data_IF_819216469033
#
_entry.id   IF_819216469033
#
_cell.length_a   1.000
_cell.length_b   1.000
_cell.length_c   1.000
_cell.angle_alpha   90.00
_cell.angle_beta   90.00
_cell.angle_gamma   90.00
#
_symmetry.space_group_name_H-M   'P 1'
#
loop_
_entity.id
_entity.type
_entity.pdbx_description
1 polymer ?
#
# COMPACT_ATOMS: atom_id res chain seq x y z
N UNK A 1 -12.86 -35.80 9.77
CA UNK A 1 -14.26 -35.18 9.34
C UNK A 1 -14.61 -33.92 10.15
N UNK A 2 -15.23 -33.33 9.64
CA UNK A 2 -15.46 -32.00 10.43
C UNK A 2 -14.62 -30.34 10.50
N UNK A 3 -14.41 -29.66 9.77
CA UNK A 3 -14.37 -28.70 9.79
C UNK A 3 -15.18 -27.85 10.54
N UNK A 4 -14.98 -26.93 11.29
CA UNK A 4 -15.99 -26.13 11.92
C UNK A 4 -15.15 -24.85 11.28
N UNK A 5 -16.14 -24.15 11.10
CA UNK A 5 -15.95 -22.53 10.05
C UNK A 5 -15.93 -21.54 11.73
N UNK A 6 -14.73 -21.06 12.01
CA UNK A 6 -14.59 -20.14 12.43
C UNK A 6 -14.59 -18.10 11.79
N UNK A 7 -15.75 -18.27 11.36
CA UNK A 7 -16.48 -16.70 10.50
C UNK A 7 -17.27 -16.48 11.73
N UNK A 8 -16.55 -15.59 12.72
CA UNK A 8 -16.63 -14.80 13.87
C UNK A 8 -16.41 -13.98 14.16
N UNK A 9 -16.27 -12.58 13.60
CA UNK A 9 -16.23 -11.23 13.72
C UNK A 9 -16.28 -10.21 12.74
N UNK A 10 -17.10 -10.65 12.13
CA UNK A 10 -17.79 -9.74 10.53
C UNK A 10 -19.48 -9.58 10.56
N UNK A 11 -20.55 -9.79 11.77
CA UNK A 11 -21.43 -9.93 11.22
C UNK A 11 -22.21 -9.12 13.07
N UNK A 12 -22.55 -8.20 13.31
CA UNK A 12 -22.92 -7.45 13.70
C UNK A 12 -24.05 -6.61 13.36
N UNK A 13 -25.52 -7.04 13.51
CA UNK A 13 -26.65 -6.86 13.23
C UNK A 13 -27.04 -5.48 11.67
N UNK A 14 -27.40 -6.84 10.89
CA UNK A 14 -28.76 -5.53 10.25
C UNK A 14 -30.15 -5.87 11.19
N UNK A 15 -30.66 -5.36 11.92
CA UNK A 15 -32.12 -4.93 11.89
C UNK A 15 -32.18 -3.39 11.79
N UNK A 16 -33.02 -3.06 10.86
CA UNK A 16 -33.78 -2.11 10.16
C UNK A 16 -33.72 -0.74 10.51
N UNK A 17 -32.72 -0.27 11.14
CA UNK A 17 -32.35 1.29 11.44
C UNK A 17 -31.19 1.50 9.97
N UNK A 18 -31.18 2.76 9.44
CA UNK A 18 -30.55 3.41 8.45
C UNK A 18 -29.39 3.96 9.18
N UNK A 19 -28.13 3.01 9.51
CA UNK A 19 -27.00 3.25 10.25
C UNK A 19 -26.40 4.42 9.07
N UNK A 20 -26.03 5.85 9.23
CA UNK A 20 -25.31 6.46 8.66
C UNK A 20 -23.96 5.75 9.02
N UNK A 21 -23.29 6.08 7.91
CA UNK A 21 -22.05 4.82 7.22
C UNK A 21 -21.36 5.66 7.63
N UNK A 22 -20.54 5.03 8.70
CA UNK A 22 -18.99 5.58 9.08
C UNK A 22 -18.06 5.51 7.81
N UNK A 23 -16.98 6.38 7.77
CA UNK A 23 -16.07 6.85 6.71
C UNK A 23 -14.93 6.16 7.51
N UNK A 24 -14.17 5.40 7.47
CA UNK A 24 -13.03 5.57 8.17
C UNK A 24 -11.82 6.23 7.52
N UNK A 25 -10.93 6.80 8.29
CA UNK A 25 -9.17 6.58 7.34
C UNK A 25 -8.29 6.55 8.34
N UNK A 26 -6.70 6.40 8.21
CA UNK A 26 -5.74 5.84 9.19
C UNK A 26 -5.66 7.42 9.46
N UNK A 27 -5.05 7.70 10.58
CA UNK A 27 -4.73 8.92 11.16
C UNK A 27 -3.22 9.53 10.36
N UNK A 28 -2.49 8.63 9.97
CA UNK A 28 -1.10 8.65 9.27
C UNK A 28 -1.57 8.97 8.11
N UNK A 29 -2.61 8.75 7.39
CA UNK A 29 -2.57 8.63 5.80
C UNK A 29 -3.31 10.35 6.01
N UNK A 30 -3.74 10.40 6.92
CA UNK A 30 -4.76 12.08 6.75
C UNK A 30 -3.76 12.94 7.44
N UNK A 31 -2.71 12.48 8.59
CA UNK A 31 -1.84 13.99 8.75
C UNK A 31 -0.40 13.85 7.79
N UNK A 32 -0.10 12.84 6.76
CA UNK A 32 0.86 12.85 5.95
C UNK A 32 0.04 13.48 4.90
N UNK A 33 -0.99 13.74 4.42
CA UNK A 33 -1.47 14.57 3.11
C UNK A 33 -1.67 15.92 3.57
N UNK A 34 -2.35 16.30 4.54
CA UNK A 34 -2.53 17.43 5.25
C UNK A 34 -1.91 18.15 6.74
N UNK A 35 -0.52 18.38 6.15
CA UNK A 35 0.35 19.03 7.28
C UNK A 35 -0.28 19.77 8.27
N UNK A 36 -0.66 20.59 8.23
CA UNK A 36 -1.06 21.55 9.11
C UNK A 36 -2.18 20.94 10.39
N UNK A 37 -2.05 19.63 10.16
CA UNK A 37 -3.11 18.90 11.28
C UNK A 37 -1.67 18.51 12.17
N UNK A 38 -0.65 17.85 11.59
CA UNK A 38 -0.09 17.35 12.83
C UNK A 38 0.25 17.67 13.94
N UNK A 39 0.18 19.28 13.87
CA UNK A 39 0.63 19.74 15.68
C UNK A 39 -1.10 20.24 16.11
N UNK A 40 -1.87 19.90 15.25
CA UNK A 40 -3.20 20.53 15.99
C UNK A 40 -4.43 19.30 16.49
N UNK A 41 -4.70 19.05 17.77
CA UNK A 41 -5.87 18.65 17.95
C UNK A 41 -7.14 18.65 16.80
N UNK A 42 -7.18 17.80 16.36
CA UNK A 42 -8.67 17.47 15.22
C UNK A 42 -9.46 18.10 16.24
N UNK A 43 -10.44 18.75 15.69
CA UNK A 43 -11.71 19.16 16.83
C UNK A 43 -12.63 18.55 16.01
N UNK A 44 -14.26 19.00 16.04
CA UNK A 44 -15.06 18.41 15.49
C UNK A 44 -14.92 18.65 13.79
N UNK A 45 -14.20 19.08 13.33
CA UNK A 45 -13.99 19.00 11.86
C UNK A 45 -12.48 18.55 11.46
N UNK A 46 -12.49 18.23 10.30
CA UNK A 46 -11.80 17.96 9.15
C UNK A 46 -11.11 18.51 8.32
N UNK A 47 -9.92 19.39 7.83
CA UNK A 47 -9.56 20.02 6.93
C UNK A 47 -9.58 19.19 5.51
N UNK A 48 -10.16 19.92 4.42
CA UNK A 48 -10.38 18.84 3.27
C UNK A 48 -9.30 19.59 2.61
N UNK A 49 -8.82 18.46 0.88
CA UNK A 49 -8.37 19.16 0.21
C UNK A 49 -9.19 20.03 -1.20
N UNK A 50 -8.89 20.78 -2.11
CA UNK A 50 -9.35 21.02 -2.84
C UNK A 50 -8.53 21.24 -4.20
N UNK A 51 -8.56 21.06 -5.21
CA UNK A 51 -7.85 21.25 -6.79
C UNK A 51 -8.86 22.12 -7.31
N UNK A 52 -8.30 23.97 -7.16
CA UNK A 52 -9.17 24.85 -7.63
C UNK A 52 -9.05 24.42 -9.25
N UNK A 53 -7.53 24.60 -9.92
CA UNK A 53 -7.12 24.28 -11.20
C UNK A 53 -5.98 23.13 -11.28
N UNK A 54 -6.12 22.44 -12.24
CA UNK A 54 -5.07 21.50 -12.65
C UNK A 54 -3.70 21.53 -11.54
N UNK A 55 -3.47 21.10 -10.87
CA UNK A 55 -1.92 21.03 -9.80
C UNK A 55 -2.05 22.25 -9.16
N UNK A 56 -3.47 22.90 -8.83
CA UNK A 56 -3.53 23.56 -8.02
C UNK A 56 -3.93 23.68 -6.72
N UNK A 57 -3.23 23.13 -5.56
CA UNK A 57 -4.41 22.40 -4.01
C UNK A 57 -4.51 23.55 -2.87
N UNK A 58 -5.56 23.94 -2.34
CA UNK A 58 -5.90 24.79 -1.28
C UNK A 58 -6.42 23.97 -0.38
N UNK A 59 -5.75 24.10 0.88
CA UNK A 59 -6.57 23.25 1.63
C UNK A 59 -7.42 24.53 2.34
N UNK A 60 -8.62 23.98 2.40
CA UNK A 60 -9.55 24.59 3.35
C UNK A 60 -10.03 24.05 4.71
N UNK A 61 -9.59 24.94 5.72
CA UNK A 61 -9.56 24.91 7.33
C UNK A 61 -10.81 24.82 7.59
N UNK A 62 -11.16 24.69 8.44
CA UNK A 62 -13.06 24.57 9.42
C UNK A 62 -12.52 25.83 10.29
N UNK A 63 -13.56 26.58 10.09
CA UNK A 63 -13.61 27.67 10.68
C UNK A 63 -14.70 27.49 11.73
N UNK A 64 -14.95 26.58 13.02
CA UNK A 64 -15.88 26.51 13.94
C UNK A 64 -15.56 27.28 14.98
N UNK A 65 -17.31 27.80 15.20
CA UNK A 65 -17.23 28.03 16.88
C UNK A 65 -16.09 27.46 17.78
N UNK A 66 -15.22 27.80 18.64
CA UNK A 66 -14.40 27.48 20.09
C UNK A 66 -15.27 26.34 20.06
N UNK A 67 -16.32 26.12 20.35
CA UNK A 67 -16.96 25.18 21.65
C UNK A 67 -16.59 23.71 21.01
N UNK A 68 -15.53 22.79 21.52
CA UNK A 68 -15.49 21.93 21.55
C UNK A 68 -16.67 20.97 23.09
N UNK A 69 -17.90 20.69 22.03
CA UNK A 69 -18.24 19.16 22.79
C UNK A 69 -17.62 18.20 23.42
N UNK A 70 -18.52 17.57 24.86
CA UNK A 70 -17.78 16.89 25.45
C UNK A 70 -17.04 15.73 24.99
N UNK A 71 -16.01 15.04 25.05
CA UNK A 71 -15.67 14.04 24.52
C UNK A 71 -15.56 12.52 25.56
N UNK A 72 -16.16 11.94 25.46
CA UNK A 72 -16.35 10.43 25.39
C UNK A 72 -14.90 9.69 25.45
N UNK A 73 -14.21 9.22 26.48
CA UNK A 73 -12.98 8.15 26.19
C UNK A 73 -13.66 7.11 26.59
N UNK A 74 -13.42 5.92 25.50
CA UNK A 74 -13.96 4.32 25.69
C UNK A 74 -12.88 3.71 25.60
N UNK A 75 -11.93 3.41 26.76
CA UNK A 75 -10.93 2.17 26.58
C UNK A 75 -11.21 0.89 25.97
N UNK A 76 -10.68 0.31 24.93
CA UNK A 76 -10.68 -0.54 24.18
C UNK A 76 -9.61 -1.61 23.52
N UNK A 77 -8.82 -1.98 24.67
CA UNK A 77 -7.97 -2.76 24.06
C UNK A 77 -7.76 -3.70 22.87
N UNK A 78 -7.12 -3.19 21.64
CA UNK A 78 -7.07 -4.42 20.88
C UNK A 78 -5.64 -4.71 20.39
N UNK A 79 -5.20 -5.63 20.37
CA UNK A 79 -3.70 -5.83 19.82
C UNK A 79 -3.97 -7.10 18.43
N UNK A 80 -4.12 -7.05 17.62
CA UNK A 80 -4.14 -8.06 16.71
C UNK A 80 -2.26 -7.87 15.60
N UNK A 81 -1.48 -8.71 15.91
CA UNK A 81 -0.10 -9.13 16.03
C UNK A 81 -0.35 -10.05 14.64
N UNK A 82 -0.01 -10.03 13.22
CA UNK A 82 0.16 -11.46 12.21
C UNK A 82 1.55 -11.33 11.87
N UNK A 83 1.92 -12.23 11.06
CA UNK A 83 3.27 -12.58 10.25
C UNK A 83 2.61 -13.51 9.55
N UNK A 84 2.53 -13.42 8.06
CA UNK A 84 2.34 -13.75 7.08
C UNK A 84 2.93 -14.14 5.68
N UNK A 85 2.78 -14.49 4.83
CA UNK A 85 3.24 -14.50 3.20
C UNK A 85 2.55 -13.45 3.02
N UNK A 86 2.53 -12.05 2.06
CA UNK A 86 2.36 -11.81 1.09
C UNK A 86 2.39 -12.22 -0.76
N UNK A 87 1.41 -12.94 -1.17
CA UNK A 87 1.72 -13.25 -2.76
C UNK A 87 1.05 -12.82 -3.45
N UNK A 88 0.14 -11.99 -3.10
CA UNK A 88 -0.19 -11.35 -4.06
C UNK A 88 -0.69 -9.59 -3.60
N UNK A 89 -0.83 -8.48 -5.03
CA UNK A 89 -1.01 -7.05 -4.34
C UNK A 89 -2.50 -6.71 -3.28
N UNK A 90 -3.04 -7.61 -3.78
CA UNK A 90 -4.64 -7.76 -2.80
C UNK A 90 -4.33 -8.09 -1.28
N UNK A 91 -3.37 -8.88 -1.08
CA UNK A 91 -3.04 -9.12 -0.16
C UNK A 91 -2.36 -8.62 1.27
N UNK A 92 -2.02 -6.84 0.33
CA UNK A 92 -1.07 -5.92 1.27
C UNK A 92 -1.94 -4.87 1.34
N UNK A 93 -3.45 -4.86 0.63
CA UNK A 93 -4.71 -4.41 1.16
C UNK A 93 -5.07 -4.76 2.55
N UNK A 94 -5.24 -6.05 2.26
CA UNK A 94 -5.85 -6.68 3.49
C UNK A 94 -4.75 -6.71 4.50
N UNK A 95 -3.65 -6.70 4.76
CA UNK A 95 -2.71 -6.95 5.76
C UNK A 95 -2.71 -5.06 6.56
N UNK A 96 -2.84 -4.30 5.31
CA UNK A 96 -2.58 -2.74 6.16
C UNK A 96 -3.77 -1.72 5.91
N UNK A 97 -5.05 -2.48 6.00
CA UNK A 97 -6.17 -1.91 5.46
C UNK A 97 -5.76 -0.63 3.76
N UNK A 98 -6.82 -1.10 3.22
CA UNK A 98 -7.05 0.18 1.43
C UNK A 98 -7.65 1.37 2.61
N UNK A 99 -7.22 2.49 2.50
CA UNK A 99 -7.82 3.97 2.47
C UNK A 99 -9.36 3.55 2.02
N UNK A 100 -10.50 4.16 2.86
CA UNK A 100 -11.86 4.52 2.15
C UNK A 100 -11.71 5.07 1.21
N UNK A 101 -12.16 4.59 0.35
CA UNK A 101 -12.70 5.62 -1.21
C UNK A 101 -13.10 6.91 -1.00
N UNK A 102 -14.31 6.99 -0.24
CA UNK A 102 -15.49 7.98 -0.62
C UNK A 102 -14.66 9.11 0.77
N UNK A 103 -14.20 8.39 1.72
CA UNK A 103 -13.24 9.59 2.75
C UNK A 103 -12.29 9.74 2.07
N UNK A 104 -11.55 9.13 1.11
CA UNK A 104 -10.07 9.90 0.28
C UNK A 104 -10.66 10.94 -0.07
N UNK A 105 -11.39 10.51 -1.09
CA UNK A 105 -11.90 11.29 -2.39
C UNK A 105 -12.64 12.79 -1.34
N UNK A 106 -13.59 12.26 -1.00
CA UNK A 106 -14.46 13.73 -0.08
C UNK A 106 -13.54 15.03 0.79
N UNK A 107 -12.09 14.01 1.22
CA UNK A 107 -11.04 15.27 2.06
C UNK A 107 -10.06 15.28 1.16
N UNK A 108 -10.37 14.97 -0.12
CA UNK A 108 -9.38 15.48 -1.38
C UNK A 108 -7.79 15.04 -0.76
N UNK A 109 -7.70 13.49 -0.49
CA UNK A 109 -6.69 13.27 -0.23
C UNK A 109 -5.61 12.34 -1.22
N UNK A 110 -5.90 12.17 -2.12
CA UNK A 110 -5.97 11.46 -3.62
C UNK A 110 -5.41 12.33 -4.32
N UNK A 111 -5.26 13.76 -4.19
CA UNK A 111 -4.82 14.86 -5.03
C UNK A 111 -3.01 15.06 -4.58
N UNK A 112 -2.95 14.75 -3.74
CA UNK A 112 -1.24 14.81 -2.69
C UNK A 112 -0.72 13.42 -3.03
N UNK A 113 -1.68 12.88 -3.73
CA UNK A 113 -0.44 11.18 -4.49
C UNK A 113 -1.84 9.72 -3.48
N UNK A 114 -1.36 9.00 -4.10
CA UNK A 114 -2.02 7.30 -3.75
C UNK A 114 -2.30 7.27 -2.29
N UNK A 115 -3.22 6.63 -2.12
CA UNK A 115 -3.02 5.96 -0.80
C UNK A 115 -1.73 5.05 -0.47
N UNK A 116 -2.07 4.80 0.62
CA UNK A 116 -0.29 3.99 1.22
C UNK A 116 -0.27 2.71 0.70
N UNK A 117 -1.13 1.60 1.24
CA UNK A 117 -1.50 0.77 0.82
C UNK A 117 -0.79 0.72 -0.81
N UNK A 118 -1.61 1.39 -1.65
CA UNK A 118 -1.55 1.40 -3.07
C UNK A 118 0.36 1.42 -3.39
N UNK A 119 0.47 2.84 -2.69
CA UNK A 119 1.89 3.30 -2.69
C UNK A 119 2.40 1.90 -2.45
N UNK A 120 2.67 1.30 -1.65
CA UNK A 120 3.53 -0.21 -0.92
C UNK A 120 3.42 -0.78 -1.86
N UNK A 121 2.01 -1.52 -2.18
CA UNK A 121 1.90 -1.99 -3.20
C UNK A 121 2.29 -2.38 -4.64
N UNK A 122 2.41 -1.35 -5.60
CA UNK A 122 2.99 -0.40 -6.58
C UNK A 122 4.43 -0.15 -6.31
N UNK A 123 5.37 -0.17 -5.26
CA UNK A 123 6.62 -0.82 -4.50
C UNK A 123 6.92 -2.36 -4.39
N UNK A 124 6.11 -2.51 -4.27
CA UNK A 124 6.59 -4.49 -4.15
C UNK A 124 6.78 -5.21 -5.78
N UNK A 125 7.58 -6.23 -5.57
CA UNK A 125 7.77 -7.10 -7.16
C UNK A 125 7.33 -8.25 -6.90
N UNK A 126 6.11 -9.16 -7.09
CA UNK A 126 5.56 -10.06 -7.29
C UNK A 126 5.96 -10.89 -7.95
N UNK A 127 6.83 -12.56 -8.41
CA UNK A 127 7.55 -12.96 -9.06
C UNK A 127 8.30 -14.09 -8.98
N UNK A 128 7.87 -14.93 -9.85
CA UNK A 128 8.62 -16.02 -9.29
C UNK A 128 9.85 -16.84 -8.45
N UNK A 129 10.75 -15.56 -8.50
CA UNK A 129 11.78 -15.77 -7.77
C UNK A 129 11.72 -14.93 -6.59
N UNK A 130 10.73 -13.97 -6.10
CA UNK A 130 10.53 -13.15 -4.86
C UNK A 130 9.56 -14.22 -4.21
N UNK A 131 10.09 -13.81 -2.44
CA UNK A 131 9.58 -14.51 -1.69
C UNK A 131 9.07 -12.85 -0.72
N UNK A 132 8.00 -12.92 -0.04
CA UNK A 132 7.56 -11.61 0.46
C UNK A 132 7.09 -11.85 1.77
N UNK A 133 7.01 -11.48 3.16
CA UNK A 133 6.81 -11.61 4.79
C UNK A 133 6.21 -10.47 4.76
N UNK A 134 4.78 -10.61 5.92
CA UNK A 134 5.07 -9.51 6.50
C UNK A 134 4.61 -9.35 7.75
N UNK A 135 4.98 -8.69 8.90
CA UNK A 135 4.80 -8.37 10.34
C UNK A 135 3.53 -7.23 10.27
N UNK A 136 2.63 -7.23 10.98
CA UNK A 136 1.87 -6.28 10.94
C UNK A 136 0.87 -6.51 12.63
N UNK A 137 1.72 -5.57 13.14
CA UNK A 137 1.02 -5.02 14.49
C UNK A 137 -0.27 -3.88 14.31
N UNK A 138 -1.54 -3.97 14.95
CA UNK A 138 -2.50 -3.30 14.89
C UNK A 138 -2.69 -3.28 16.03
N UNK A 139 -2.42 -2.19 17.19
CA UNK A 139 -2.82 -2.01 18.41
C UNK A 139 -3.53 -0.83 18.52
N UNK A 140 -4.97 -0.96 19.37
CA UNK A 140 -5.68 -0.14 19.87
C UNK A 140 -6.06 -0.64 21.02
N UNK A 141 -5.49 1.08 21.82
CA UNK A 141 -5.62 1.17 23.34
C UNK A 141 -7.03 2.00 23.46
N UNK A 142 -7.66 2.78 23.00
CA UNK A 142 -9.10 3.28 23.14
C UNK A 142 -9.43 3.88 22.38
N UNK A 143 -11.21 4.66 22.02
CA UNK A 143 -11.58 5.74 21.08
C UNK A 143 -12.18 6.68 21.90
N UNK A 144 -11.64 7.93 21.58
CA UNK A 144 -12.73 8.81 21.73
C UNK A 144 -14.07 9.26 20.62
N UNK A 145 -15.27 9.35 21.68
CA UNK A 145 -16.52 9.95 20.86
C UNK A 145 -16.62 11.31 20.95
N UNK A 146 -16.09 12.31 20.13
CA UNK A 146 -16.44 13.38 20.06
C UNK A 146 -17.81 13.83 20.03
N UNK A 147 -18.68 14.17 21.31
CA UNK A 147 -19.59 14.69 21.09
C UNK A 147 -19.83 16.20 20.88
N UNK A 148 -21.28 16.72 19.76
CA UNK A 148 -21.95 18.21 19.63
C UNK A 148 -22.54 18.71 20.67
N UNK A 149 -22.28 19.63 21.65
CA UNK A 149 -22.92 20.24 22.42
C UNK A 149 -24.13 20.48 22.53
N UNK A 150 -25.03 19.54 22.70
CA UNK A 150 -26.65 19.71 22.14
C UNK A 150 -27.15 20.02 20.85
N UNK A 151 -26.31 20.82 19.83
CA UNK A 151 -26.19 20.88 18.66
C UNK A 151 -26.48 19.79 17.65
N UNK A 152 -27.46 19.66 16.78
CA UNK A 152 -27.70 19.05 15.78
C UNK A 152 -26.71 18.55 15.10
N UNK A 153 -25.86 17.58 14.31
CA UNK A 153 -25.17 17.28 13.18
C UNK A 153 -25.67 18.15 11.59
N UNK A 154 -26.97 18.34 11.67
CA UNK A 154 -27.76 18.86 10.75
C UNK A 154 -27.41 20.82 10.32
N UNK A 155 -27.63 21.31 11.97
CA UNK A 155 -27.23 22.41 11.89
C UNK A 155 -25.96 22.82 11.72
N UNK A 156 -25.16 22.08 12.34
CA UNK A 156 -23.56 22.04 11.90
C UNK A 156 -23.83 22.31 10.42
N UNK A 157 -24.23 21.79 9.66
CA UNK A 157 -23.67 21.45 8.29
C UNK A 157 -23.71 23.21 7.07
N UNK A 158 -23.98 23.70 7.83
CA UNK A 158 -23.99 25.47 7.33
C UNK A 158 -22.13 25.89 7.38
N UNK A 159 -21.93 25.55 8.65
CA UNK A 159 -20.58 26.10 9.01
C UNK A 159 -19.16 24.79 8.26
N UNK A 160 -19.92 24.22 7.86
CA UNK A 160 -18.71 23.24 7.39
C UNK A 160 -19.23 22.50 5.56
N UNK A 161 -18.44 23.10 4.90
CA UNK A 161 -19.12 23.11 3.39
C UNK A 161 -18.56 21.74 2.77
N UNK A 162 -18.80 20.31 3.89
CA UNK A 162 -18.55 19.34 3.54
C UNK A 162 -19.50 18.41 3.84
N UNK A 163 -19.80 16.95 3.68
CA UNK A 163 -20.78 16.24 4.07
C UNK A 163 -20.70 15.61 5.24
N UNK A 164 -19.77 15.96 5.79
CA UNK A 164 -18.87 14.63 6.94
C UNK A 164 -18.32 15.76 8.05
N UNK A 165 -18.22 14.83 9.18
CA UNK A 165 -17.60 15.83 10.47
C UNK A 165 -16.96 14.50 11.13
N UNK A 166 -16.00 14.76 11.94
CA UNK A 166 -14.96 13.95 12.76
C UNK A 166 -15.95 13.35 14.09
N UNK A 167 -16.17 12.26 14.12
CA UNK A 167 -16.69 12.13 15.43
C UNK A 167 -16.42 10.75 16.58
N UNK A 168 -15.57 9.67 15.57
CA UNK A 168 -15.15 9.27 16.45
C UNK A 168 -13.09 9.04 15.93
N UNK A 169 -12.28 9.10 17.06
CA UNK A 169 -10.75 9.00 17.37
C UNK A 169 -10.43 7.76 18.09
N UNK A 170 -9.79 6.98 17.30
CA UNK A 170 -9.47 5.85 17.92
C UNK A 170 -7.61 6.32 18.18
N UNK A 171 -7.11 5.92 19.37
CA UNK A 171 -5.55 5.65 19.73
C UNK A 171 -5.19 4.17 19.45
N UNK A 172 -3.37 4.49 19.50
CA UNK A 172 -3.16 3.32 19.40
C UNK A 172 -2.17 3.33 17.72
N UNK A 173 -1.60 2.17 17.28
CA UNK A 173 -0.67 2.51 16.29
C UNK A 173 -0.85 1.13 15.46
N UNK A 174 -0.36 1.08 14.12
CA UNK A 174 -0.61 0.31 12.75
C UNK A 174 0.75 0.33 12.64
N UNK A 175 1.83 -0.96 13.37
CA UNK A 175 3.08 -0.92 12.63
C UNK A 175 3.32 -2.31 11.97
N UNK A 176 4.02 -1.73 10.59
CA UNK A 176 4.39 -2.69 9.59
C UNK A 176 5.79 -3.12 9.03
N UNK A 177 6.49 -3.81 8.89
CA UNK A 177 7.20 -4.06 8.16
C UNK A 177 7.21 -5.54 7.19
N UNK A 178 7.60 -4.52 5.64
CA UNK A 178 7.54 -5.82 5.23
C UNK A 178 9.14 -6.46 4.34
N UNK A 179 9.52 -7.69 4.23
CA UNK A 179 10.27 -8.10 3.61
C UNK A 179 10.45 -9.02 2.52
N UNK A 180 10.46 -7.90 1.26
CA UNK A 180 10.65 -8.57 0.31
C UNK A 180 12.03 -9.52 0.07
N UNK A 181 12.35 -10.79 -0.31
CA UNK A 181 13.40 -11.35 -0.48
C UNK A 181 13.53 -11.80 -2.21
N UNK A 182 14.60 -11.59 -2.33
CA UNK A 182 14.78 -12.12 -4.12
C UNK A 182 15.69 -13.27 -4.31
N UNK A 183 15.47 -14.05 -5.04
CA UNK A 183 16.21 -15.31 -4.92
C UNK A 183 17.00 -15.54 -6.72
N UNK A 184 17.48 -16.34 -7.06
CA UNK A 184 18.49 -16.63 -7.70
C UNK A 184 17.52 -17.55 -8.56
N UNK A 185 16.86 -18.90 -7.91
CA UNK A 185 16.11 -19.60 -8.69
C UNK A 185 14.92 -19.56 -7.89
N UNK A 186 13.52 -20.39 -8.68
CA UNK A 186 12.24 -20.50 -8.50
C UNK A 186 12.60 -21.62 -7.28
N UNK A 187 13.36 -22.49 -7.55
CA UNK A 187 13.57 -23.98 -6.54
C UNK A 187 13.42 -23.46 -4.91
N UNK A 188 14.12 -22.23 -4.39
CA UNK A 188 14.71 -21.48 -3.62
C UNK A 188 13.28 -21.03 -2.85
N UNK A 189 12.08 -20.32 -3.77
CA UNK A 189 10.82 -19.74 -2.97
C UNK A 189 9.89 -21.13 -2.81
N UNK A 190 10.42 -22.13 -3.72
CA UNK A 190 9.06 -23.36 -3.40
C UNK A 190 9.73 -24.07 -2.16
N UNK A 191 10.79 -24.22 -2.10
CA UNK A 191 11.15 -24.75 -0.70
C UNK A 191 11.22 -23.96 0.46
N UNK A 192 11.34 -22.76 0.86
CA UNK A 192 10.88 -21.49 2.02
C UNK A 192 9.25 -21.58 1.82
N UNK A 193 8.44 -21.77 0.68
CA UNK A 193 6.82 -22.13 1.31
C UNK A 193 6.72 -23.14 1.82
N UNK A 194 7.39 -24.57 1.64
CA UNK A 194 6.95 -25.50 1.85
C UNK A 194 7.58 -25.88 3.73
N UNK A 195 8.41 -24.82 4.07
CA UNK A 195 9.12 -25.15 5.33
C UNK A 195 8.53 -24.09 6.07
N UNK A 196 7.42 -23.12 5.67
CA UNK A 196 7.11 -21.77 6.41
C UNK A 196 6.94 -21.94 7.46
N UNK A 197 7.81 -22.52 8.70
CA UNK A 197 7.34 -23.10 10.19
C UNK A 197 6.54 -21.30 10.52
N UNK A 198 5.65 -21.42 11.89
CA UNK A 198 5.60 -20.23 12.37
C UNK A 198 6.14 -19.40 13.47
N UNK A 199 6.63 -18.09 12.69
CA UNK A 199 7.60 -17.26 13.36
C UNK A 199 6.71 -15.92 13.93
N UNK A 200 7.11 -15.75 15.17
CA UNK A 200 6.79 -14.42 15.91
C UNK A 200 7.55 -13.32 15.42
N UNK A 201 8.86 -13.33 14.54
CA UNK A 201 9.61 -12.31 14.37
C UNK A 201 10.10 -12.68 12.84
N UNK A 202 10.13 -11.47 12.09
CA UNK A 202 10.81 -11.62 11.00
C UNK A 202 12.56 -11.93 10.84
N UNK A 203 13.21 -11.37 12.00
CA UNK A 203 14.56 -11.51 12.24
C UNK A 203 14.59 -13.46 12.55
N UNK A 204 13.80 -13.87 13.21
CA UNK A 204 13.94 -15.18 13.25
C UNK A 204 13.39 -15.89 11.66
N UNK A 205 12.60 -15.11 10.91
CA UNK A 205 12.08 -15.80 9.93
C UNK A 205 13.58 -15.56 9.09
N UNK A 206 14.07 -14.48 8.57
CA UNK A 206 15.20 -14.55 7.78
C UNK A 206 16.51 -15.01 7.93
N UNK A 207 16.80 -15.77 9.45
CA UNK A 207 17.72 -16.56 9.74
C UNK A 207 17.33 -17.86 9.54
N UNK A 208 16.35 -18.27 9.23
CA UNK A 208 15.40 -19.64 9.32
C UNK A 208 15.46 -19.49 7.51
N UNK A 209 15.29 -18.72 6.38
CA UNK A 209 15.21 -18.69 5.11
C UNK A 209 16.61 -18.54 4.57
N UNK A 210 17.88 -17.89 5.26
CA UNK A 210 18.96 -18.26 4.73
C UNK A 210 19.48 -19.80 4.92
N UNK A 211 19.37 -20.10 6.51
CA UNK A 211 19.54 -21.66 6.41
C UNK A 211 19.21 -22.50 5.70
N UNK A 212 18.15 -22.26 5.29
CA UNK A 212 17.11 -23.63 4.36
C UNK A 212 17.53 -23.51 2.87
N UNK A 213 17.18 -21.71 2.40
CA UNK A 213 17.76 -21.90 1.05
C UNK A 213 18.53 -20.73 0.32
N UNK A 214 19.30 -20.81 1.69
CA UNK A 214 20.74 -19.88 1.21
C UNK A 214 20.33 -18.44 1.14
N UNK A 215 21.30 -17.78 0.81
CA UNK A 215 21.06 -16.19 0.74
C UNK A 215 20.08 -15.37 -0.26
N UNK A 216 19.65 -14.07 -0.21
CA UNK A 216 18.69 -14.11 -0.81
C UNK A 216 19.64 -13.05 -1.60
N UNK A 217 19.46 -12.30 -3.06
CA UNK A 217 19.96 -12.39 -4.34
C UNK A 217 20.28 -10.20 -3.74
N UNK A 218 19.38 -9.79 -3.27
CA UNK A 218 18.62 -8.72 -3.27
C UNK A 218 17.52 -8.95 -2.39
N UNK A 219 17.29 -7.58 -0.99
CA UNK A 219 16.41 -7.31 -0.23
C UNK A 219 16.22 -6.10 -0.28
N UNK A 220 14.76 -5.72 -0.02
CA UNK A 220 13.80 -4.57 0.14
C UNK A 220 13.49 -4.76 2.25
N UNK A 221 13.13 -4.21 2.47
CA UNK A 221 12.43 -3.34 3.40
C UNK A 221 11.44 -2.50 3.57
N UNK A 222 10.62 -2.22 3.57
CA UNK A 222 9.60 -1.52 4.02
C UNK A 222 8.97 -1.36 5.22
N UNK A 223 9.05 -0.19 6.02
CA UNK A 223 9.00 0.17 7.40
C UNK A 223 7.79 1.05 7.49
N UNK A 224 6.61 0.89 8.31
CA UNK A 224 5.33 1.68 8.10
C UNK A 224 5.59 1.69 10.01
N UNK A 225 5.54 3.03 10.15
CA UNK A 225 5.01 3.56 11.93
C UNK A 225 4.24 4.74 11.82
N UNK A 226 3.01 4.16 12.38
CA UNK A 226 1.97 5.24 12.34
C UNK A 226 1.96 6.26 14.01
N UNK A 227 3.07 5.62 14.73
CA UNK A 227 3.06 6.33 15.99
C UNK A 227 4.24 7.26 15.78
N UNK A 228 5.33 7.01 15.09
CA UNK A 228 6.69 7.81 14.76
C UNK A 228 6.62 8.54 13.49
N UNK A 229 5.02 8.70 12.76
CA UNK A 229 5.27 8.57 10.99
C UNK A 229 6.16 8.65 10.36
N UNK A 230 6.36 7.16 10.34
CA UNK A 230 7.94 6.95 9.74
C UNK A 230 7.14 5.91 8.45
N UNK A 231 7.26 6.59 6.96
CA UNK A 231 7.34 5.26 6.02
C UNK A 231 8.80 5.06 5.59
N UNK A 232 9.19 4.21 5.67
CA UNK A 232 10.67 4.22 4.17
C UNK A 232 10.74 2.60 3.55
N UNK A 233 11.63 3.11 2.74
CA UNK A 233 11.42 1.61 1.81
C UNK A 233 13.00 1.91 1.70
N UNK A 234 14.19 0.26 2.01
CA UNK A 234 15.46 0.39 2.20
C UNK A 234 15.65 -0.84 1.14
N UNK A 235 16.94 -0.90 0.90
CA UNK A 235 17.20 -1.96 -0.46
C UNK A 235 18.70 -2.26 -0.14
N UNK A 236 18.59 -3.28 -0.01
CA UNK A 236 19.83 -4.48 0.60
C UNK A 236 20.61 -4.80 -0.99
N UNK A 237 21.55 -5.56 -0.76
CA UNK A 237 22.26 -6.59 -1.74
C UNK A 237 22.53 -7.63 -0.87
N UNK A 238 22.62 -9.00 -1.68
CA UNK A 238 23.00 -9.77 -1.08
C UNK A 238 24.18 -9.67 -0.08
N UNK A 239 25.08 -9.01 -0.11
CA UNK A 239 26.32 -8.84 0.54
C UNK A 239 26.23 -8.25 2.07
N UNK A 240 25.49 -7.56 2.83
CA UNK A 240 24.62 -6.83 3.20
C UNK A 240 23.38 -7.52 4.57
N UNK A 241 23.68 -8.54 4.37
CA UNK A 241 22.56 -9.15 5.22
C UNK A 241 22.40 -9.58 6.76
N UNK A 242 23.91 -8.73 7.23
CA UNK A 242 23.69 -8.95 8.67
C UNK A 242 23.34 -7.42 8.79
N UNK A 243 23.52 -6.17 8.13
CA UNK A 243 22.66 -4.59 8.47
C UNK A 243 20.61 -4.84 8.31
N UNK A 244 20.51 -5.93 7.61
CA UNK A 244 19.48 -6.25 6.91
C UNK A 244 18.86 -7.00 8.45
N UNK A 245 19.34 -7.74 9.40
CA UNK A 245 19.05 -8.60 10.18
C UNK A 245 19.03 -7.66 11.38
N UNK A 246 20.27 -6.82 11.74
CA UNK A 246 20.57 -5.77 12.50
C UNK A 246 18.80 -4.54 12.65
N UNK A 247 18.54 -4.09 11.46
CA UNK A 247 17.51 -3.23 11.43
C UNK A 247 15.89 -4.13 11.59
N UNK A 248 15.99 -5.24 11.35
CA UNK A 248 14.85 -5.90 11.49
C UNK A 248 14.59 -5.78 13.35
N UNK A 249 15.71 -6.41 13.77
CA UNK A 249 16.09 -6.66 15.15
C UNK A 249 15.39 -5.14 15.79
N UNK A 250 16.36 -3.66 15.64
CA UNK A 250 16.00 -3.00 15.44
C UNK A 250 14.26 -2.36 15.56
N UNK A 251 13.88 -2.85 14.25
CA UNK A 251 12.15 -2.53 14.11
C UNK A 251 11.21 -3.22 14.90
N UNK A 252 11.68 -4.52 14.92
CA UNK A 252 10.76 -5.41 16.51
C UNK A 252 10.79 -4.71 17.57
N UNK A 253 12.01 -4.30 17.93
CA UNK A 253 11.70 -3.89 19.35
C UNK A 253 11.75 -2.61 19.53
N UNK A 254 11.42 -1.81 18.42
CA UNK A 254 11.15 -0.14 18.46
C UNK A 254 9.86 -0.58 18.50
N UNK A 255 8.70 -0.97 17.76
CA UNK A 255 7.61 -1.56 17.82
C UNK A 255 6.61 -1.85 19.25
N UNK A 256 7.73 -3.17 20.14
CA UNK A 256 7.22 -3.35 21.41
C UNK A 256 7.92 -2.16 22.02
N UNK A 257 8.46 -1.20 22.21
CA UNK A 257 8.74 -0.40 23.20
C UNK A 257 7.29 0.70 22.63
N UNK A 258 7.11 0.87 21.64
CA UNK A 258 6.25 1.99 21.12
C UNK A 258 4.94 1.32 22.31
N UNK A 259 4.94 0.65 21.42
CA UNK A 259 3.07 -0.85 22.54
C UNK A 259 3.12 0.00 23.80
N UNK A 260 4.30 -0.30 24.76
CA UNK A 260 5.06 -0.54 26.47
C UNK A 260 4.29 0.91 26.27
N UNK A 261 5.11 1.81 25.80
CA UNK A 261 4.74 3.24 25.97
C UNK A 261 3.08 3.82 25.67
N UNK A 262 2.53 3.33 24.50
CA UNK A 262 1.18 3.37 24.86
C UNK A 262 0.32 3.17 26.06
N UNK A 263 0.44 1.93 26.13
CA UNK A 263 -0.49 1.21 27.69
C UNK A 263 0.34 1.78 28.89
N UNK A 264 1.58 2.25 29.28
CA UNK A 264 2.00 3.55 29.91
C UNK A 264 1.69 4.47 30.04
N UNK A 265 0.90 5.20 28.95
CA UNK A 265 0.18 6.95 28.96
C UNK A 265 1.30 7.75 28.79
N UNK A 266 2.46 7.42 28.65
CA UNK A 266 3.77 8.08 27.64
C UNK A 266 3.37 8.66 26.57
N UNK A 267 2.68 8.06 25.87
CA UNK A 267 2.32 8.53 24.34
C UNK A 267 1.05 8.00 24.22
N UNK A 268 0.47 9.17 23.52
CA UNK A 268 -1.27 8.36 22.96
C UNK A 268 -1.44 9.27 21.15
N UNK A 269 -0.97 8.13 20.65
CA UNK A 269 -0.77 8.57 18.98
C UNK A 269 -2.73 8.05 18.57
N UNK A 270 -2.85 9.16 17.67
CA UNK A 270 -3.77 8.85 17.02
C UNK A 270 -3.76 7.52 15.77
N UNK A 271 -4.89 6.75 15.22
CA UNK A 271 -4.53 5.54 14.97
C UNK A 271 -5.78 5.79 13.83
N UNK A 272 -6.80 6.23 14.10
CA UNK A 272 -7.91 6.36 12.70
C UNK A 272 -8.80 7.07 13.38
N UNK A 273 -9.50 7.99 12.37
CA UNK A 273 -10.42 8.97 12.15
C UNK A 273 -11.94 8.24 11.66
N UNK A 274 -13.00 8.96 11.80
CA UNK A 274 -14.36 8.13 11.65
C UNK A 274 -14.98 9.37 11.52
N UNK A 275 -15.30 9.64 10.29
CA UNK A 275 -16.29 10.57 9.75
C UNK A 275 -17.90 10.15 9.61
N UNK A 276 -18.36 10.53 9.89
CA UNK A 276 -19.80 10.55 9.97
C UNK A 276 -20.49 11.90 9.05
N UNK A 277 -21.74 11.31 8.13
CA UNK A 277 -22.23 12.40 7.52
C UNK A 277 -23.49 13.49 8.08
N UNK A 278 -23.12 14.74 7.91
CA UNK A 278 -24.20 15.17 8.41
C UNK A 278 -26.06 15.16 8.40
N UNK A 279 -25.81 14.37 6.88
CA UNK A 279 -27.15 13.98 6.47
C UNK A 279 -27.05 12.43 6.97
N UNK A 280 -28.66 11.92 7.33
CA UNK A 280 -28.40 10.63 6.88
C UNK A 280 -29.26 10.32 5.98
N UNK A 281 -28.68 9.90 4.48
CA UNK A 281 -29.08 9.67 3.09
C UNK A 281 -28.31 10.00 1.41
N UNK A 282 -27.42 10.73 1.97
CA UNK A 282 -26.10 10.91 0.64
C UNK A 282 -25.26 9.97 0.72
N UNK A 283 -24.60 9.02 1.69
CA UNK A 283 -24.31 8.39 1.76
C UNK A 283 -24.38 6.53 1.89
N UNK A 284 -24.33 6.24 0.99
CA UNK A 284 -24.92 4.72 1.49
C UNK A 284 -23.57 3.98 0.47
N UNK A 285 -22.28 3.55 1.24
CA UNK A 285 -21.32 2.65 0.72
C UNK A 285 -21.90 1.49 0.85
N UNK A 286 -22.27 0.76 -0.58
CA UNK A 286 -22.71 -0.66 -0.93
C UNK A 286 -21.34 -1.44 -0.57
N UNK A 287 -21.64 -2.94 -0.04
CA UNK A 287 -20.87 -3.66 -0.18
C UNK A 287 -19.66 -3.49 -1.54
N UNK A 288 -20.72 -3.38 -3.08
CA UNK A 288 -20.18 -3.36 -4.03
C UNK A 288 -18.94 -2.16 -4.20
N UNK A 289 -19.37 -0.91 -3.44
CA UNK A 289 -18.60 -0.04 -3.67
C UNK A 289 -16.99 -0.31 -3.25
N UNK A 290 -16.91 -0.69 -2.17
CA UNK A 290 -15.73 -1.01 -1.59
C UNK A 290 -14.97 -2.43 -2.43
N UNK A 291 -15.37 -3.48 -3.29
CA UNK A 291 -15.18 -4.13 -4.04
C UNK A 291 -14.55 -3.46 -5.23
N UNK A 292 -15.43 -2.52 -5.78
CA UNK A 292 -15.17 -1.50 -7.23
C UNK A 292 -13.91 -0.57 -6.73
N UNK A 293 -13.74 -0.47 -5.44
CA UNK A 293 -12.61 0.36 -5.09
C UNK A 293 -11.26 -0.08 -4.84
N UNK A 294 -11.86 -1.31 -4.53
CA UNK A 294 -9.99 -2.05 -4.50
C UNK A 294 -9.58 -2.51 -5.83
N UNK A 295 -10.59 -2.68 -6.77
CA UNK A 295 -10.06 -3.04 -8.12
C UNK A 295 -9.42 -2.01 -8.64
N UNK A 296 -10.30 -0.43 -8.49
CA UNK A 296 -9.72 0.71 -9.32
C UNK A 296 -8.26 0.61 -8.48
N UNK A 297 -8.22 0.79 -7.33
CA UNK A 297 -6.63 0.95 -6.34
C UNK A 297 -5.77 -0.32 -7.07
N UNK A 298 -6.02 -1.57 -7.12
CA UNK A 298 -4.92 -2.74 -8.09
C UNK A 298 -4.61 -2.04 -9.77
N UNK A 299 -5.74 -1.65 -10.38
CA UNK A 299 -5.23 -0.97 -11.85
C UNK A 299 -4.30 -0.26 -11.87
N UNK A 300 -3.93 0.62 -10.84
CA UNK A 300 -3.32 1.86 -10.91
C UNK A 300 -1.86 1.04 -10.35
N UNK A 301 -1.63 -0.14 -9.29
CA UNK A 301 -0.78 -0.87 -8.85
C UNK A 301 -0.30 -1.86 -10.29
N UNK A 302 -0.85 -2.27 -11.02
CA UNK A 302 -0.78 -3.17 -12.31
C UNK A 302 -0.13 -2.04 -13.59
N UNK A 303 -0.09 -0.38 -13.51
CA UNK A 303 0.02 0.61 -14.20
C UNK A 303 1.30 0.82 -13.93
N UNK A 304 1.64 1.30 -12.14
CA UNK A 304 2.66 1.41 -12.09
C UNK A 304 3.68 0.13 -12.06
N UNK A 305 3.58 -0.77 -12.06
CA UNK A 305 4.36 -1.93 -12.02
C UNK A 305 4.74 -2.14 -13.93
N UNK A 306 3.99 -1.72 -14.77
CA UNK A 306 4.06 -2.06 -16.03
C UNK A 306 5.33 -0.77 -16.17
N UNK A 307 4.85 0.53 -15.89
CA UNK A 307 5.91 1.88 -15.84
C UNK A 307 7.35 1.26 -14.96
N UNK A 308 7.36 0.66 -14.12
CA UNK A 308 8.81 0.27 -13.51
C UNK A 308 9.51 -0.36 -14.64
N UNK A 309 8.69 -1.52 -14.96
CA UNK A 309 9.55 -2.56 -16.17
C UNK A 309 9.47 -1.98 -17.32
N UNK A 310 9.13 -0.72 -17.65
CA UNK A 310 9.22 0.04 -18.96
C UNK A 310 10.49 0.97 -18.85
N UNK A 311 10.86 1.38 -17.81
CA UNK A 311 12.36 2.16 -17.03
C UNK A 311 13.24 1.06 -16.95
N UNK A 312 13.11 -0.35 -16.55
CA UNK A 312 14.06 -1.48 -16.79
C UNK A 312 13.87 -2.06 -18.06
N UNK A 313 13.61 -1.95 -18.96
CA UNK A 313 13.58 -2.39 -20.52
C UNK A 313 14.26 -0.96 -20.99
N UNK A 314 14.17 0.12 -20.38
CA UNK A 314 14.89 1.38 -21.68
C UNK A 314 16.68 1.16 -21.28
N UNK A 315 16.47 0.66 -19.55
CA UNK A 315 18.35 0.54 -19.36
C UNK A 315 18.97 -0.43 -20.08
N UNK A 316 18.07 -1.86 -20.59
CA UNK A 316 18.44 -2.45 -21.15
C UNK A 316 18.23 -2.51 -22.71
N UNK A 317 17.23 -1.69 -23.31
CA UNK A 317 17.68 -0.97 -24.75
C UNK A 317 19.08 -0.33 -25.29
N UNK A 318 18.87 0.59 -24.60
CA UNK A 318 20.15 1.56 -24.38
C UNK A 318 22.07 0.39 -24.41
N UNK A 319 21.71 -0.79 -24.15
CA UNK A 319 22.88 -1.70 -24.54
C UNK A 319 22.72 -2.43 -25.17
N UNK A 320 21.79 -2.62 -25.62
CA UNK A 320 21.17 -3.94 -26.37
C UNK A 320 19.90 -3.86 -27.47
N UNK A 321 20.30 -2.23 -28.30
CA UNK A 321 18.82 -2.07 -28.95
C UNK A 321 18.25 -3.03 -29.82
N UNK A 322 17.12 -3.43 -29.87
CA UNK A 322 15.93 -4.09 -30.50
C UNK A 322 15.25 -2.92 -31.50
N UNK A 323 14.98 -3.47 -32.87
CA UNK A 323 14.08 -2.35 -33.03
C UNK A 323 12.67 -1.81 -32.50
N UNK A 324 12.21 -2.90 -31.80
CA UNK A 324 10.57 -2.66 -30.90
C UNK A 324 10.78 -1.85 -29.78
N UNK A 325 12.10 -1.14 -29.32
CA UNK A 325 12.51 -0.45 -28.49
C UNK A 325 12.49 0.92 -28.50
N UNK A 326 11.73 1.03 -29.77
CA UNK A 326 11.17 2.58 -30.21
C UNK A 326 10.10 3.01 -30.31
N UNK A 327 9.50 1.99 -29.87
CA UNK A 327 8.05 1.88 -28.87
C UNK A 327 8.07 2.09 -27.73
N UNK A 328 9.17 2.14 -27.21
CA UNK A 328 8.93 2.06 -25.61
C UNK A 328 8.92 3.66 -24.94
N UNK A 329 8.99 4.40 -25.78
CA UNK A 329 8.92 6.01 -24.96
C UNK A 329 7.16 6.14 -25.45
N UNK A 330 6.46 5.88 -26.56
CA UNK A 330 4.98 5.83 -27.06
C UNK A 330 4.80 5.17 -25.98
N UNK A 331 4.73 3.93 -25.39
CA UNK A 331 4.21 2.75 -24.36
C UNK A 331 3.99 3.83 -23.12
N UNK A 332 5.29 4.27 -22.64
CA UNK A 332 5.32 5.22 -21.48
C UNK A 332 4.57 6.41 -21.22
N UNK A 333 4.31 7.04 -22.40
CA UNK A 333 3.36 7.64 -22.72
C UNK A 333 1.76 7.59 -22.20
N UNK A 334 1.38 6.56 -23.04
CA UNK A 334 -0.02 5.77 -23.33
C UNK A 334 0.02 5.13 -21.65
N UNK A 335 0.83 4.79 -21.24
CA UNK A 335 0.72 4.22 -19.65
C UNK A 335 0.41 5.64 -18.65
N UNK A 336 1.05 6.30 -18.83
CA UNK A 336 0.86 8.01 -18.18
C UNK A 336 -0.58 8.09 -18.35
N UNK A 337 -0.69 8.54 -19.81
CA UNK A 337 -2.13 8.49 -20.37
C UNK A 337 -3.25 7.65 -18.67
N UNK A 338 -3.10 6.34 -18.94
CA UNK A 338 -4.29 5.80 -18.53
C UNK A 338 -3.63 5.72 -16.52
N UNK A 339 -3.12 5.83 -16.54
CA UNK A 339 -2.40 6.18 -14.86
C UNK A 339 -3.23 7.05 -14.69
N UNK A 340 -3.37 8.68 -15.32
CA UNK A 340 -4.09 9.44 -14.92
C UNK A 340 -5.44 9.63 -15.33
N UNK A 341 -6.02 8.77 -15.84
CA UNK A 341 -7.42 8.58 -15.92
C UNK A 341 -7.76 7.63 -15.19
N UNK A 342 -6.98 6.87 -14.50
CA UNK A 342 -7.61 5.92 -12.99
C UNK A 342 -7.44 6.56 -12.18
N UNK A 343 -6.90 7.22 -11.82
CA UNK A 343 -6.58 8.44 -10.42
C UNK A 343 -7.55 9.83 -10.88
N UNK A 344 -7.82 9.96 -11.65
CA UNK A 344 -8.78 10.97 -11.74
C UNK A 344 -10.51 10.38 -11.61
N UNK A 345 -10.65 9.38 -12.14
CA UNK A 345 -12.12 8.74 -11.68
C UNK A 345 -11.88 8.16 -9.75
N UNK A 346 -10.94 7.67 -9.43
CA UNK A 346 -10.44 7.63 -8.06
C UNK A 346 -10.53 8.74 -6.87
N UNK A 347 -9.61 9.95 -7.66
CA UNK A 347 -10.17 11.19 -6.97
C UNK A 347 -11.47 11.85 -6.72
N UNK A 348 -12.27 11.72 -7.74
CA UNK A 348 -13.89 11.38 -7.93
C UNK A 348 -14.69 10.65 -7.49
N UNK A 349 -14.16 9.30 -6.71
CA UNK A 349 -15.25 8.62 -6.31
C UNK A 349 -16.87 8.27 -5.43
N UNK A 350 -16.67 9.58 -5.06
CA UNK A 350 -18.25 9.86 -4.52
C UNK A 350 -19.02 9.81 -5.82
N UNK A 351 -18.66 10.59 -6.70
CA UNK A 351 -19.72 11.00 -7.78
C UNK A 351 -19.61 10.21 -8.82
N UNK A 352 -19.07 9.16 -8.63
CA UNK A 352 -19.11 8.04 -9.91
C UNK A 352 -19.96 6.81 -9.54
N UNK A 353 -21.24 6.90 -9.37
CA UNK A 353 -22.00 5.32 -9.19
C UNK A 353 -22.16 4.54 -10.28
N UNK A 354 -21.59 4.77 -11.47
CA UNK A 354 -22.03 3.64 -12.68
C UNK A 354 -21.08 4.17 -13.57
N UNK A 355 -20.18 4.95 -13.94
CA UNK A 355 -19.22 5.31 -15.09
C UNK A 355 -17.64 5.23 -14.49
N UNK A 356 -17.48 4.48 -12.94
CA UNK A 356 -16.60 4.40 -12.69
C UNK A 356 -16.13 2.65 -13.25
N UNK A 357 -16.67 2.05 -13.50
CA UNK A 357 -16.65 0.07 -13.48
C UNK A 357 -16.42 0.25 -15.28
N UNK A 358 -16.77 1.02 -15.85
CA UNK A 358 -16.68 0.76 -17.62
C UNK A 358 -15.03 1.43 -17.42
N UNK A 359 -14.92 2.56 -16.82
CA UNK A 359 -13.57 3.06 -17.34
C UNK A 359 -12.35 2.29 -16.62
N UNK A 360 -12.56 1.99 -15.99
CA UNK A 360 -11.61 0.74 -15.15
C UNK A 360 -11.41 -0.30 -15.87
N UNK A 361 -12.87 -0.67 -16.49
CA UNK A 361 -12.40 -1.71 -17.23
C UNK A 361 -11.44 -1.60 -18.55
N UNK A 362 -11.70 -0.92 -18.93
CA UNK A 362 -11.13 -0.13 -20.20
C UNK A 362 -9.74 -0.04 -20.07
N UNK A 363 -9.58 0.65 -19.08
CA UNK A 363 -8.13 1.11 -18.60
C UNK A 363 -7.61 -0.28 -17.88
N UNK A 364 -7.81 -0.95 -17.31
CA UNK A 364 -7.38 -2.50 -17.17
C UNK A 364 -7.12 -3.10 -18.33
N UNK A 365 -7.97 -3.09 -19.53
CA UNK A 365 -7.90 -3.77 -20.80
C UNK A 365 -6.09 -2.86 -21.44
N UNK A 366 -6.64 -1.87 -21.98
CA UNK A 366 -5.34 -1.21 -22.02
C UNK A 366 -3.74 -1.24 -21.39
N UNK A 367 -3.78 -1.57 -19.77
CA UNK A 367 -2.61 -1.48 -19.03
C UNK A 367 -2.56 -3.05 -19.54
N UNK A 368 -3.45 -3.79 -19.78
CA UNK A 368 -2.97 -5.64 -19.84
C UNK A 368 -2.09 -5.94 -21.53
N UNK A 369 -2.90 -5.23 -22.42
CA UNK A 369 -2.11 -4.46 -23.95
C UNK A 369 -1.10 -4.01 -23.51
N UNK A 370 -0.80 -2.91 -23.51
CA UNK A 370 0.73 -2.59 -22.97
C UNK A 370 2.03 -3.27 -22.54
N UNK A 371 1.50 -3.79 -21.25
CA UNK A 371 1.84 -4.59 -20.41
C UNK A 371 2.35 -5.73 -21.16
N UNK A 372 1.63 -6.45 -22.06
CA UNK A 372 2.04 -7.72 -22.98
C UNK A 372 3.11 -7.16 -24.02
N UNK A 373 2.95 -5.79 -24.86
CA UNK A 373 4.22 -5.71 -25.44
C UNK A 373 5.34 -5.02 -24.75
N UNK A 374 5.30 -4.68 -23.47
CA UNK A 374 6.87 -5.16 -22.46
C UNK A 374 7.14 -6.18 -22.07
N UNK A 375 6.18 -7.48 -22.19
CA UNK A 375 6.84 -8.23 -22.06
C UNK A 375 7.45 -8.89 -23.42
N UNK A 376 6.86 -8.57 -24.85
CA UNK A 376 7.78 -9.32 -25.93
C UNK A 376 8.92 -8.64 -25.77
N UNK A 377 8.95 -7.05 -26.18
CA UNK A 377 10.38 -6.68 -25.84
C UNK A 377 11.16 -7.23 -24.99
N UNK A 378 11.09 -7.66 -24.27
CA UNK A 378 11.48 -8.11 -22.82
C UNK A 378 12.56 -9.65 -22.66
N UNK A 379 11.00 -10.13 -24.18
CA UNK A 379 11.52 -11.52 -24.36
C UNK A 379 12.49 -11.53 -25.73
N UNK A 380 12.89 -11.15 -26.31
CA UNK A 380 13.34 -10.57 -27.65
C UNK A 380 15.11 -9.97 -27.29
N UNK A 381 14.82 -9.02 -26.10
CA UNK A 381 16.41 -8.34 -25.57
C UNK A 381 17.10 -9.43 -24.58
N UNK A 382 16.44 -10.78 -24.11
CA UNK A 382 16.67 -11.78 -23.61
C UNK A 382 17.30 -12.76 -24.61
N UNK A 383 16.54 -13.16 -25.69
CA UNK A 383 17.18 -14.18 -26.75
C UNK A 383 18.28 -13.34 -27.16
N UNK A 384 18.11 -12.58 -27.68
CA UNK A 384 19.65 -11.47 -28.35
C UNK A 384 20.83 -11.44 -27.37
N UNK A 385 20.74 -11.95 -26.36
CA UNK A 385 21.46 -11.56 -24.62
C UNK A 385 22.21 -12.94 -24.56
N UNK A 386 21.42 -13.98 -24.88
CA UNK A 386 21.86 -15.71 -25.55
C UNK A 386 22.37 -15.78 -26.75
N UNK A 387 21.97 -15.38 -27.15
CA UNK A 387 23.06 -15.36 -28.68
C UNK A 387 24.30 -14.64 -28.90
N UNK A 388 24.13 -13.54 -28.28
CA UNK A 388 25.42 -12.87 -27.91
C UNK A 388 26.39 -13.83 -27.17
N UNK A 389 25.94 -14.59 -26.09
CA UNK A 389 26.67 -15.10 -24.82
C UNK A 389 26.69 -16.27 -25.53
N UNK A 390 25.84 -17.44 -26.37
CA UNK A 390 26.68 -17.86 -27.46
C UNK A 390 27.97 -17.99 -28.13
N UNK A 391 27.95 -17.31 -28.98
CA UNK A 391 28.60 -16.32 -29.77
C UNK A 391 30.42 -15.83 -29.21
N UNK A 392 30.12 -15.24 -28.27
CA UNK A 392 31.58 -15.28 -27.55
C UNK A 392 31.69 -16.43 -26.27
N UNK A 393 31.27 -17.62 -26.35
CA UNK A 393 32.00 -18.76 -25.60
C UNK A 393 32.22 -19.48 -26.92
N UNK A 394 31.31 -19.71 -27.99
CA UNK A 394 32.08 -20.25 -29.18
C UNK A 394 33.45 -19.88 -29.86
N UNK A 395 33.65 -17.94 -29.57
CA UNK A 395 34.88 -17.75 -29.99
C UNK A 395 35.88 -17.45 -29.10
N UNK A 396 35.72 -17.65 -27.93
CA UNK A 396 36.53 -18.29 -26.58
C UNK A 396 37.13 -19.90 -26.82
N UNK A 397 36.39 -20.57 -27.42
CA UNK A 397 36.93 -22.45 -27.77
C UNK A 397 37.62 -22.38 -28.60
N UNK A 398 36.94 -21.52 -29.74
CA UNK A 398 38.09 -21.60 -31.06
C UNK A 398 39.37 -20.48 -30.59
N UNK A 399 39.41 -20.17 -29.84
CA UNK A 399 40.74 -19.27 -29.63
C UNK A 399 41.89 -20.24 -28.58
N UNK A 400 41.26 -21.54 -28.18
CA UNK A 400 42.41 -22.07 -27.61
C UNK A 400 43.93 -22.29 -28.52
N UNK A 401 44.59 -21.82 -27.85
CA UNK A 401 46.04 -22.24 -29.25
C UNK A 401 46.20 -23.92 -28.84
N UNK A 402 46.32 -23.90 -30.56
CA UNK A 402 46.65 -25.16 -30.39
C UNK A 402 48.13 -25.34 -29.84
N UNK A 403 48.07 -26.20 -28.78
CA UNK A 403 49.38 -27.02 -28.41
C UNK A 403 50.24 -27.36 -29.39
N UNK A 404 51.15 -26.37 -30.19
CA UNK A 404 52.45 -26.94 -30.78
C UNK A 404 52.67 -28.61 -29.87
N UNK A 405 52.37 -29.37 -30.65
CA UNK A 405 52.80 -30.92 -30.99
C UNK A 405 54.11 -30.60 -30.70
N UNK A 406 55.37 -30.49 -29.88
CA UNK A 406 56.87 -30.56 -30.15
C UNK A 406 57.10 -32.13 -30.63
N UNK A 407 57.53 -32.67 -31.63
CA UNK A 407 58.35 -33.67 -32.25
C UNK A 407 59.51 -34.29 -30.75
#
# INVERSE_FOLDING_TARGET
MEFIIVITALLINFSGRTFSQKLDITAFEYSRKVPSIRDKELGHCVSKVEELFPGSLIEKGCTLPPKRGSTRYVSKELNDTRIFEVQNHNDVFVCMGLCDGHASSVLGLLHTGDCLAVEIAGKLTFGPKTFIKAYVEYYRSGIDFLQTDGVSPQELQQYYNGNFFLRDRSYGTMEVIILEMRYAKKKQIETLRRNQGHFQRLSSFIEHAVRDVGKPSSIKLVRLSTATELFDILRYKSRTLDEVYSKLVQYESDIYHTREDIKRQHIKPHLRYGMYPYTHGRASLRSTDHLQWEKACLSEVKVDTALRRQRRLVKKCNKMPVEQCVNLPKIKKSLRKVKTDIHLQRSKWHLLIKSAEEKTNLANKETRRLSKQLRTIGKKIRELTKTKQKERNARKIGRKPRRRRKQ
#
